data_IF_421394660862
#
_entry.id   IF_421394660862
#
_cell.length_a   1.000
_cell.length_b   1.000
_cell.length_c   1.000
_cell.angle_alpha   90.00
_cell.angle_beta   90.00
_cell.angle_gamma   90.00
#
_symmetry.space_group_name_H-M   'P 1'
#
loop_
_entity.id
_entity.type
_entity.pdbx_description
1 polymer ?
#
# COMPACT_ATOMS: atom_id res chain seq x y z
N UNK A 1 -8.26 11.87 8.94
CA UNK A 1 -7.65 12.22 10.59
C UNK A 1 -9.45 12.28 11.49
N UNK A 2 -9.88 13.05 11.29
CA UNK A 2 -11.08 13.29 12.28
C UNK A 2 -11.81 12.16 12.43
N UNK A 3 -12.33 11.22 10.98
CA UNK A 3 -13.18 9.92 11.46
C UNK A 3 -12.50 9.19 12.21
N UNK A 4 -11.37 8.73 12.20
CA UNK A 4 -9.81 8.18 12.93
C UNK A 4 -10.73 8.11 14.34
N UNK A 5 -10.51 9.36 14.76
CA UNK A 5 -10.35 9.75 15.80
C UNK A 5 -12.07 9.38 16.42
N UNK A 6 -12.74 9.40 15.70
CA UNK A 6 -14.41 8.84 16.22
C UNK A 6 -13.65 7.43 16.07
N UNK A 7 -13.72 6.46 15.15
CA UNK A 7 -13.35 5.72 15.47
C UNK A 7 -12.75 4.55 16.40
N UNK A 8 -11.68 5.50 17.14
CA UNK A 8 -11.25 5.60 18.09
C UNK A 8 -11.74 5.74 19.16
N UNK A 9 -12.87 6.64 19.56
CA UNK A 9 -13.28 6.94 20.98
C UNK A 9 -14.49 6.16 20.83
N UNK A 10 -15.35 5.83 19.66
CA UNK A 10 -16.76 4.65 19.29
C UNK A 10 -16.15 3.46 19.97
N UNK A 11 -14.78 3.46 19.60
CA UNK A 11 -14.78 1.91 19.53
C UNK A 11 -15.52 0.97 18.95
N UNK A 12 -14.26 -0.43 18.60
CA UNK A 12 -15.01 -1.44 17.72
C UNK A 12 -15.35 -2.65 19.61
N UNK A 13 -16.11 -3.53 19.62
CA UNK A 13 -15.84 -4.64 20.12
C UNK A 13 -14.54 -4.77 20.40
N UNK A 14 -14.93 -5.24 22.58
CA UNK A 14 -13.32 -5.36 23.13
C UNK A 14 -13.15 -6.67 22.36
N UNK A 15 -11.74 -7.08 22.53
CA UNK A 15 -10.83 -8.02 21.43
C UNK A 15 -9.55 -7.85 21.15
N UNK A 16 -8.87 -8.54 21.20
CA UNK A 16 -7.52 -8.31 20.55
C UNK A 16 -6.86 -8.10 19.25
N UNK A 17 -8.05 -8.88 18.16
CA UNK A 17 -8.33 -8.54 16.60
C UNK A 17 -8.46 -6.79 16.86
N UNK A 18 -9.79 -6.48 17.23
CA UNK A 18 -9.88 -5.37 17.04
C UNK A 18 -9.20 -4.24 17.50
N UNK A 19 -8.10 -4.66 18.11
CA UNK A 19 -7.05 -3.92 18.81
C UNK A 19 -6.28 -3.56 18.24
N UNK A 20 -5.82 -4.96 17.25
CA UNK A 20 -4.28 -4.77 16.16
C UNK A 20 -5.14 -4.12 15.18
N UNK A 21 -6.52 -4.42 14.60
CA UNK A 21 -6.37 -3.52 13.65
C UNK A 21 -6.61 -1.84 13.67
N UNK A 22 -7.18 -1.26 14.84
CA UNK A 22 -7.15 0.07 15.27
C UNK A 22 -5.95 0.45 15.05
N UNK A 23 -4.86 -0.41 16.17
CA UNK A 23 -3.57 0.38 16.09
C UNK A 23 -2.90 0.60 14.71
N UNK A 24 -3.04 -0.43 14.01
CA UNK A 24 -2.62 -0.84 12.19
C UNK A 24 -3.11 0.46 11.20
N UNK A 25 -4.43 0.34 11.47
CA UNK A 25 -5.16 1.82 10.82
C UNK A 25 -4.71 2.82 11.64
N UNK A 26 -4.51 2.66 12.47
CA UNK A 26 -4.14 4.48 12.93
C UNK A 26 -2.73 4.51 12.73
N UNK A 27 -1.88 4.12 12.63
CA UNK A 27 -0.34 4.57 12.14
C UNK A 27 -0.74 4.55 10.43
N UNK A 28 -1.45 3.82 9.76
CA UNK A 28 -1.74 3.63 8.29
C UNK A 28 -2.41 5.11 7.70
N UNK A 29 -3.47 5.34 8.29
CA UNK A 29 -4.30 6.85 8.43
C UNK A 29 -3.39 7.95 8.30
N UNK A 30 -2.53 8.18 9.91
CA UNK A 30 -1.28 9.23 10.09
C UNK A 30 -0.70 9.42 8.90
N UNK A 31 0.10 8.36 8.43
CA UNK A 31 0.77 8.56 7.22
C UNK A 31 0.41 8.82 6.47
N UNK A 32 -0.90 8.16 5.89
CA UNK A 32 -2.28 8.92 4.61
C UNK A 32 -1.92 10.84 4.83
N UNK A 33 -2.61 11.14 6.43
CA UNK A 33 -2.42 12.08 6.28
C UNK A 33 -1.12 13.00 5.89
N UNK A 34 -0.35 12.68 6.78
CA UNK A 34 1.25 13.09 6.60
C UNK A 34 2.13 13.22 5.24
N UNK A 35 1.41 11.74 3.95
CA UNK A 35 1.26 12.34 2.68
C UNK A 35 0.62 13.35 1.94
N UNK A 36 -0.45 13.40 2.28
CA UNK A 36 -1.59 14.02 1.78
C UNK A 36 -1.36 15.82 2.09
N UNK A 37 -0.67 16.04 2.75
CA UNK A 37 -0.14 17.29 3.72
C UNK A 37 1.26 17.65 2.99
N UNK A 38 2.00 16.78 2.86
CA UNK A 38 3.62 16.89 1.84
C UNK A 38 3.25 15.98 0.87
N UNK A 39 2.70 16.30 -0.23
CA UNK A 39 2.22 14.83 -1.06
C UNK A 39 3.87 15.00 -2.46
N UNK A 40 4.32 13.70 -2.50
CA UNK A 40 5.90 13.31 -3.22
C UNK A 40 5.97 12.31 -4.52
N UNK A 41 6.56 12.19 -4.98
CA UNK A 41 6.92 11.21 -6.25
C UNK A 41 8.38 10.73 -5.77
N UNK A 42 8.34 9.63 -5.78
CA UNK A 42 9.80 9.31 -5.08
C UNK A 42 11.13 9.43 -6.04
N UNK A 43 10.43 8.80 -7.14
CA UNK A 43 11.78 8.77 -8.21
C UNK A 43 12.04 9.85 -8.75
N UNK A 44 11.07 10.36 -9.00
CA UNK A 44 10.97 12.11 -9.37
C UNK A 44 11.83 12.83 -8.62
N UNK A 45 11.95 12.68 -7.21
CA UNK A 45 11.81 13.48 -6.38
C UNK A 45 11.18 14.92 -6.19
N UNK A 46 9.91 14.76 -7.01
CA UNK A 46 9.14 15.63 -7.05
C UNK A 46 8.26 15.64 -5.63
N UNK A 47 8.39 17.20 -5.09
CA UNK A 47 7.17 17.34 -4.22
C UNK A 47 6.19 18.94 -4.75
N UNK A 48 5.65 19.32 -3.04
CA UNK A 48 5.26 20.19 -3.38
C UNK A 48 5.58 21.49 -2.30
N UNK A 49 6.23 21.19 -1.96
CA UNK A 49 6.77 21.86 -0.75
C UNK A 49 7.95 21.76 -0.79
N UNK A 50 9.03 22.95 -0.85
CA UNK A 50 10.43 22.64 -0.34
C UNK A 50 10.48 23.04 1.07
N UNK A 51 10.61 21.45 1.86
CA UNK A 51 10.95 21.36 3.15
C UNK A 51 11.42 19.90 3.49
N UNK A 52 12.43 20.04 5.34
CA UNK A 52 13.09 19.16 5.02
C UNK A 52 12.27 17.95 5.59
N UNK A 53 10.57 17.96 5.96
CA UNK A 53 9.62 17.48 5.58
C UNK A 53 9.52 16.15 5.09
N UNK A 54 9.37 17.25 3.52
CA UNK A 54 9.02 16.65 2.26
C UNK A 54 10.75 15.74 1.80
N UNK A 55 11.49 15.87 2.90
CA UNK A 55 12.37 14.58 2.11
C UNK A 55 11.98 13.28 1.85
N UNK A 56 12.64 12.30 0.37
CA UNK A 56 11.59 11.64 0.09
C UNK A 56 12.29 10.52 1.17
N UNK A 57 13.37 10.13 1.91
CA UNK A 57 13.46 9.61 2.61
C UNK A 57 12.86 9.04 3.66
N UNK A 58 12.28 10.58 4.57
CA UNK A 58 11.39 10.65 5.37
C UNK A 58 10.17 10.05 4.59
N UNK A 59 9.76 10.63 3.71
CA UNK A 59 8.55 10.13 3.32
C UNK A 59 8.30 8.05 2.98
N UNK A 60 9.28 8.19 2.11
CA UNK A 60 9.64 6.40 2.11
C UNK A 60 9.17 5.45 3.36
N UNK A 61 10.10 6.14 4.03
CA UNK A 61 10.21 5.48 5.36
C UNK A 61 8.85 5.37 6.48
N UNK A 62 8.21 6.62 6.13
CA UNK A 62 6.83 6.86 6.83
C UNK A 62 5.74 5.84 5.84
N UNK A 63 5.68 5.42 4.56
CA UNK A 63 5.03 5.24 4.06
C UNK A 63 5.26 3.36 3.64
N UNK A 64 6.50 3.03 3.98
CA UNK A 64 6.82 1.34 4.49
C UNK A 64 6.69 1.20 5.92
N UNK A 65 6.38 1.80 6.66
CA UNK A 65 5.54 1.53 8.25
C UNK A 65 4.44 1.33 7.71
N UNK A 66 3.63 1.96 7.30
CA UNK A 66 2.33 2.17 6.74
C UNK A 66 1.65 1.12 5.60
N UNK A 67 2.68 0.98 4.64
CA UNK A 67 2.26 0.10 4.29
C UNK A 67 2.40 -1.80 4.69
N UNK A 68 3.42 -2.06 5.12
CA UNK A 68 3.43 -3.30 6.34
C UNK A 68 2.32 -2.95 6.84
N UNK A 69 1.54 -1.96 7.90
CA UNK A 69 0.60 -2.18 8.89
C UNK A 69 -0.35 -2.45 7.74
N UNK A 70 -0.85 -1.77 6.20
CA UNK A 70 -1.97 -2.29 5.78
C UNK A 70 -2.04 -3.92 5.42
N UNK A 71 -0.48 -4.13 5.07
CA UNK A 71 -0.81 -5.51 4.55
C UNK A 71 -0.80 -6.71 5.90
N UNK A 72 -0.40 -6.47 7.29
CA UNK A 72 -0.84 -7.25 7.69
C UNK A 72 -2.43 -7.24 8.23
N UNK A 73 -3.07 -5.75 8.94
CA UNK A 73 -4.72 -5.54 8.53
C UNK A 73 -5.42 -6.38 7.87
N UNK A 74 -4.32 -6.56 6.36
CA UNK A 74 -5.28 -7.19 5.42
C UNK A 74 -5.23 -9.13 5.58
N UNK A 75 -4.01 -8.89 6.12
CA UNK A 75 -3.71 -10.81 6.38
C UNK A 75 -4.27 -11.13 8.09
N UNK A 76 -4.42 -9.90 8.69
CA UNK A 76 -5.37 -10.25 9.85
C UNK A 76 -6.81 -10.65 9.52
N UNK A 77 -7.02 -9.63 8.63
CA UNK A 77 -8.85 -10.05 8.39
C UNK A 77 -8.89 -11.00 7.70
N UNK A 78 -7.89 -11.53 6.73
CA UNK A 78 -8.22 -12.86 6.14
C UNK A 78 -8.11 -14.46 6.81
N UNK A 79 -7.23 -14.01 7.71
CA UNK A 79 -7.02 -15.22 8.65
C UNK A 79 -8.28 -15.18 9.74
N UNK A 80 -8.97 -14.40 10.23
CA UNK A 80 -10.40 -13.90 10.78
C UNK A 80 -11.02 -14.83 10.16
N UNK A 81 -11.22 -14.47 8.86
CA UNK A 81 -12.63 -14.99 8.12
C UNK A 81 -12.43 -16.21 7.82
N UNK A 82 -10.73 -16.69 7.65
CA UNK A 82 -10.45 -18.50 7.63
C UNK A 82 -10.96 -19.22 9.41
N UNK A 83 -10.71 -18.27 10.13
CA UNK A 83 -11.06 -19.11 11.49
C UNK A 83 -12.48 -18.76 11.89
N UNK A 84 -13.43 -17.95 11.44
CA UNK A 84 -14.81 -17.68 11.73
C UNK A 84 -15.18 -18.92 10.64
N UNK A 85 -14.85 -19.36 9.04
CA UNK A 85 -15.65 -19.98 8.63
C UNK A 85 -14.85 -21.90 8.60
N UNK A 86 -14.07 -22.04 9.39
CA UNK A 86 -13.64 -23.18 9.88
C UNK A 86 -12.28 -23.58 8.93
N UNK A 87 -11.87 -23.00 8.13
CA UNK A 87 -10.80 -22.57 6.76
C UNK A 87 -9.48 -22.68 7.58
N UNK A 88 -8.92 -23.77 8.04
CA UNK A 88 -7.17 -23.71 8.38
C UNK A 88 -6.40 -23.32 8.27
N UNK A 89 -6.62 -23.72 6.23
CA UNK A 89 -6.06 -23.68 5.20
C UNK A 89 -5.92 -21.79 4.58
N UNK A 90 -6.75 -21.82 4.74
CA UNK A 90 -7.36 -20.11 4.72
C UNK A 90 -6.05 -19.02 5.72
N UNK A 91 -6.53 -19.37 7.24
CA UNK A 91 -5.69 -19.21 8.01
C UNK A 91 -4.35 -18.88 7.75
N UNK A 92 -3.79 -20.10 7.68
CA UNK A 92 -2.27 -20.35 7.62
C UNK A 92 -1.48 -19.39 6.16
N UNK A 93 -2.30 -19.56 5.25
CA UNK A 93 -1.79 -18.64 4.08
C UNK A 93 -1.97 -16.97 3.94
N UNK A 94 -3.16 -16.77 4.72
CA UNK A 94 -3.27 -15.72 4.96
C UNK A 94 -1.96 -15.04 5.33
N UNK A 95 -0.94 -15.53 6.38
CA UNK A 95 -0.14 -14.41 6.42
C UNK A 95 1.15 -14.47 5.28
N UNK A 96 1.23 -15.06 3.90
CA UNK A 96 1.86 -15.01 2.91
C UNK A 96 1.43 -13.27 2.52
N UNK A 97 0.17 -12.66 2.57
CA UNK A 97 0.07 -11.60 2.40
C UNK A 97 0.84 -10.46 2.76
N UNK A 98 1.49 -9.97 4.24
CA UNK A 98 2.43 -9.31 4.39
C UNK A 98 3.46 -9.74 4.23
N UNK A 99 3.52 -10.79 3.54
CA UNK A 99 5.00 -11.14 3.59
C UNK A 99 5.83 -10.17 2.05
N UNK A 100 4.58 -11.14 1.53
CA UNK A 100 4.61 -9.98 0.31
C UNK A 100 4.69 -8.78 0.05
N UNK A 101 4.09 -8.20 0.63
CA UNK A 101 3.93 -6.22 0.56
C UNK A 101 5.44 -6.31 1.42
N UNK A 102 5.86 -7.11 2.26
CA UNK A 102 7.10 -6.84 3.18
C UNK A 102 8.33 -6.44 2.43
N UNK A 103 8.30 -8.02 1.32
CA UNK A 103 9.33 -8.09 -0.23
C UNK A 103 9.45 -6.93 -0.65
N UNK A 104 8.07 -6.48 -1.02
CA UNK A 104 7.73 -5.78 -1.51
C UNK A 104 8.40 -3.92 -1.46
N UNK A 105 8.59 -4.16 -0.33
CA UNK A 105 9.46 -2.79 0.28
C UNK A 105 10.99 -2.55 0.26
N UNK A 106 11.64 -4.06 0.26
CA UNK A 106 12.89 -3.78 -0.32
C UNK A 106 13.40 -3.55 -1.69
N UNK A 107 12.47 -4.18 -2.59
CA UNK A 107 12.62 -3.43 -3.70
C UNK A 107 12.50 -1.72 -4.24
N UNK A 108 10.63 -1.31 -3.60
CA UNK A 108 10.91 0.19 -3.56
C UNK A 108 12.11 0.81 -3.06
N UNK A 109 12.43 0.52 -1.41
CA UNK A 109 13.79 1.01 -1.09
C UNK A 109 14.95 0.93 -2.11
N UNK A 110 15.17 -0.02 -2.79
CA UNK A 110 16.53 -0.37 -4.01
C UNK A 110 15.69 0.50 -5.33
N UNK A 111 14.95 0.90 -5.28
CA UNK A 111 14.24 1.29 -6.66
C UNK A 111 14.59 3.23 -6.58
N UNK A 112 13.68 3.94 -5.23
CA UNK A 112 14.04 4.62 -4.28
C UNK A 112 15.42 5.73 -4.68
N UNK A 113 16.30 4.65 -3.97
CA UNK A 113 17.81 5.09 -3.95
C UNK A 113 18.03 4.73 -5.02
N UNK A 114 18.37 4.31 -5.97
CA UNK A 114 19.01 3.77 -7.83
C UNK A 114 18.18 4.22 -8.41
N UNK A 115 17.36 5.12 -8.30
CA UNK A 115 16.60 5.40 -9.34
C UNK A 115 16.18 4.19 -10.59
N UNK A 116 15.82 3.52 -9.94
CA UNK A 116 16.06 2.26 -11.05
C UNK A 116 14.89 1.77 -11.15
N UNK A 117 14.19 2.35 -12.25
CA UNK A 117 12.01 1.79 -12.29
C UNK A 117 11.94 0.83 -12.81
N UNK A 118 12.50 -0.38 -12.74
CA UNK A 118 12.80 -1.86 -13.18
C UNK A 118 12.09 -2.26 -11.38
N UNK A 119 13.29 -1.99 -10.85
CA UNK A 119 12.96 -2.57 -9.42
C UNK A 119 11.37 -2.14 -8.72
N UNK A 120 11.35 -0.58 -8.88
CA UNK A 120 9.73 -0.39 -8.83
C UNK A 120 8.37 -1.32 -9.61
N UNK A 121 8.79 -1.86 -10.84
CA UNK A 121 8.01 -2.38 -11.55
C UNK A 121 7.92 -3.95 -10.60
N UNK A 122 9.24 -4.63 -10.47
CA UNK A 122 9.17 -5.51 -9.38
C UNK A 122 8.33 -5.25 -7.59
N UNK A 123 8.99 -4.23 -7.45
CA UNK A 123 8.03 -4.05 -6.38
C UNK A 123 6.26 -3.79 -6.29
N UNK A 124 6.06 -3.48 -7.95
CA UNK A 124 4.40 -3.07 -7.89
C UNK A 124 3.79 -4.93 -8.22
N UNK A 125 4.50 -5.70 -9.32
CA UNK A 125 4.34 -6.96 -9.15
C UNK A 125 4.64 -7.71 -8.11
N UNK A 126 5.15 -7.42 -6.52
CA UNK A 126 4.92 -8.06 -5.38
C UNK A 126 3.55 -7.80 -4.81
N UNK A 127 3.08 -6.69 -4.79
CA UNK A 127 1.95 -6.28 -4.39
C UNK A 127 0.69 -6.82 -5.23
N UNK A 128 0.87 -7.16 -6.69
CA UNK A 128 0.17 -7.60 -7.31
C UNK A 128 -0.50 -9.20 -6.57
N UNK A 129 0.98 -9.62 -6.25
CA UNK A 129 1.37 -10.94 -6.08
C UNK A 129 0.37 -11.50 -4.64
N UNK A 130 0.86 -9.99 -3.99
CA UNK A 130 -0.33 -10.43 -2.41
C UNK A 130 -1.72 -10.25 -2.47
N UNK A 131 -2.28 -8.88 -3.61
CA UNK A 131 -3.86 -9.31 -4.03
C UNK A 131 -4.27 -10.23 -4.17
N UNK A 132 -3.13 -11.08 -5.20
CA UNK A 132 -3.73 -11.90 -6.05
C UNK A 132 -3.93 -13.46 -4.82
N UNK A 133 -3.17 -13.49 -3.88
CA UNK A 133 -3.13 -14.10 -2.96
C UNK A 133 -4.57 -14.05 -1.95
N UNK A 134 -4.78 -12.69 -1.68
CA UNK A 134 -5.60 -12.21 -0.82
C UNK A 134 -7.04 -12.75 -1.46
N UNK A 135 -7.20 -12.80 -3.14
CA UNK A 135 -8.48 -12.91 -3.67
C UNK A 135 -8.40 -14.32 -3.69
N UNK A 136 -7.92 -15.16 -3.66
CA UNK A 136 -7.73 -16.44 -4.40
C UNK A 136 -8.51 -16.57 -2.70
N UNK A 137 -8.25 -16.44 -1.60
CA UNK A 137 -8.13 -16.80 0.01
C UNK A 137 -9.79 -16.53 -0.04
N UNK A 138 -10.14 -15.21 -0.59
CA UNK A 138 -11.29 -14.87 -0.44
C UNK A 138 -12.24 -15.24 -1.04
N UNK A 139 -12.05 -15.74 -2.12
CA UNK A 139 -12.61 -16.63 -3.17
C UNK A 139 -12.77 -18.25 -2.42
N UNK A 140 -12.24 -18.24 -1.57
CA UNK A 140 -12.16 -19.72 -0.93
C UNK A 140 -13.04 -19.05 0.49
N UNK A 141 -13.35 -18.56 0.99
CA UNK A 141 -14.24 -17.80 2.07
C UNK A 141 -15.20 -17.97 1.50
N UNK A 142 -15.89 -17.06 0.22
CA UNK A 142 -17.06 -16.85 -0.16
C UNK A 142 -17.46 -17.83 -0.72
N UNK A 143 -17.01 -19.03 -1.33
CA UNK A 143 -17.89 -20.36 -1.19
C UNK A 143 -18.30 -21.59 -0.39
N UNK A 144 -17.76 -20.90 1.12
CA UNK A 144 -17.82 -22.11 1.79
C UNK A 144 -18.60 -20.86 3.23
N UNK A 145 -18.83 -19.63 2.53
CA UNK A 145 -19.91 -18.60 3.64
C UNK A 145 -20.98 -18.51 3.23
N UNK A 146 -21.78 -17.70 4.13
CA UNK A 146 -23.54 -17.51 3.71
C UNK A 146 -23.48 -15.93 4.13
N UNK A 147 -24.43 -15.08 3.68
CA UNK A 147 -24.93 -13.87 4.60
C UNK A 147 -23.72 -12.74 4.63
N UNK A 148 -23.55 -12.17 5.48
CA UNK A 148 -22.32 -11.05 5.74
C UNK A 148 -20.83 -10.98 5.66
N UNK A 149 -20.60 -12.56 6.01
CA UNK A 149 -18.72 -13.20 5.75
C UNK A 149 -19.02 -13.14 4.33
N UNK A 150 -20.16 -13.95 3.28
CA UNK A 150 -20.00 -14.13 1.78
C UNK A 150 -19.57 -12.75 1.93
N UNK A 151 -20.86 -11.40 1.75
CA UNK A 151 -20.75 -10.60 1.30
C UNK A 151 -19.42 -9.73 0.91
N UNK A 152 -18.60 -9.74 2.70
CA UNK A 152 -17.45 -9.13 2.79
C UNK A 152 -16.54 -9.89 1.56
N UNK A 153 -16.22 -11.13 1.78
CA UNK A 153 -15.07 -11.73 0.93
C UNK A 153 -15.85 -11.43 -0.37
N UNK A 154 -16.82 -11.09 -1.05
CA UNK A 154 -17.06 -11.20 -2.51
C UNK A 154 -16.39 -9.64 -2.52
N UNK A 155 -16.73 -8.78 -1.67
CA UNK A 155 -16.14 -7.47 -2.30
C UNK A 155 -15.09 -7.20 -2.32
N UNK A 156 -14.32 -7.94 -0.97
CA UNK A 156 -12.84 -8.01 -0.90
C UNK A 156 -12.18 -8.35 -1.93
N UNK A 157 -12.89 -9.95 -2.80
CA UNK A 157 -12.36 -10.32 -3.70
C UNK A 157 -12.19 -9.49 -5.46
N UNK A 158 -13.30 -9.08 -5.20
CA UNK A 158 -13.88 -8.12 -6.58
C UNK A 158 -12.48 -6.34 -6.28
N UNK A 159 -12.39 -6.14 -5.48
CA UNK A 159 -11.36 -4.96 -5.29
C UNK A 159 -10.16 -5.57 -5.33
N UNK A 160 -9.43 -6.62 -4.70
CA UNK A 160 -8.48 -7.10 -5.01
C UNK A 160 -7.85 -7.49 -6.77
N UNK A 161 -9.15 -7.92 -7.01
CA UNK A 161 -9.01 -8.01 -8.72
C UNK A 161 -8.73 -6.83 -9.31
N UNK A 162 -9.30 -5.69 -9.09
CA UNK A 162 -9.84 -4.61 -9.73
C UNK A 162 -8.26 -3.76 -9.45
N UNK A 163 -7.79 -3.97 -8.20
CA UNK A 163 -5.84 -3.71 -7.97
C UNK A 163 -5.07 -4.27 -9.04
N UNK A 164 -5.18 -5.63 -8.68
CA UNK A 164 -4.13 -6.65 -9.44
C UNK A 164 -4.33 -6.28 -10.99
N UNK A 165 -5.70 -6.07 -11.30
CA UNK A 165 -6.06 -5.66 -13.13
C UNK A 165 -5.00 -4.06 -12.97
N UNK A 166 -5.59 -3.26 -12.70
CA UNK A 166 -5.18 -2.48 -12.54
C UNK A 166 -3.00 -1.94 -12.57
N UNK A 167 -2.59 -2.82 -11.43
CA UNK A 167 -1.10 -2.97 -11.64
C UNK A 167 -0.60 -3.67 -12.87
N UNK A 168 -1.26 -4.62 -13.50
CA UNK A 168 -0.72 -5.13 -14.69
C UNK A 168 -0.76 -4.42 -15.27
N UNK A 169 -2.02 -3.60 -15.89
CA UNK A 169 -2.45 -2.83 -17.44
C UNK A 169 -1.95 -1.94 -17.12
N UNK A 170 -1.59 -0.82 -16.06
CA UNK A 170 -1.43 0.36 -16.15
C UNK A 170 0.29 0.85 -14.97
N UNK A 171 -0.04 0.26 -13.94
CA UNK A 171 1.07 0.79 -13.00
C UNK A 171 2.75 -0.05 -13.46
N UNK A 172 2.97 -1.28 -13.65
CA UNK A 172 4.18 -1.75 -13.49
C UNK A 172 4.67 -1.76 -15.14
N UNK A 173 3.91 -1.36 -16.37
CA UNK A 173 3.98 -1.36 -17.60
C UNK A 173 4.32 0.76 -17.47
N UNK A 174 3.83 1.32 -16.98
CA UNK A 174 4.47 2.38 -16.57
C UNK A 174 5.50 2.37 -16.36
N UNK A 175 6.18 2.00 -15.50
CA UNK A 175 7.62 1.44 -14.78
C UNK A 175 8.28 1.37 -15.88
N UNK A 176 8.05 -0.09 -16.86
CA UNK A 176 9.19 -0.41 -17.45
C UNK A 176 8.93 0.52 -18.63
N UNK A 177 8.05 1.40 -19.24
CA UNK A 177 8.28 2.80 -20.16
C UNK A 177 9.29 3.47 -19.99
N UNK A 178 8.89 4.29 -18.17
CA UNK A 178 9.58 4.67 -17.90
C UNK A 178 11.63 4.53 -17.73
N UNK A 179 11.79 3.04 -17.65
CA UNK A 179 12.90 2.09 -17.84
C UNK A 179 13.21 2.41 -18.98
N UNK A 180 13.19 2.12 -19.96
CA UNK A 180 13.39 2.24 -21.46
C UNK A 180 13.58 3.53 -21.87
N UNK A 181 12.83 4.73 -21.55
CA UNK A 181 13.19 6.07 -21.60
C UNK A 181 14.22 6.79 -20.94
N UNK A 182 14.69 6.08 -19.86
CA UNK A 182 15.52 6.45 -19.03
C UNK A 182 16.70 6.18 -19.55
N UNK A 183 16.94 4.75 -20.23
CA UNK A 183 18.36 4.07 -20.84
C UNK A 183 18.54 4.76 -22.09
N UNK A 184 17.09 5.23 -22.88
CA UNK A 184 17.66 5.92 -24.10
C UNK A 184 17.95 7.29 -24.04
N UNK A 185 17.74 7.82 -22.88
CA UNK A 185 18.44 9.11 -22.68
C UNK A 185 19.64 8.75 -21.76
N UNK A 186 20.50 7.97 -21.37
CA UNK A 186 21.96 7.30 -21.17
C UNK A 186 21.59 7.85 -19.38
N UNK A 187 20.15 7.33 -18.89
CA UNK A 187 19.89 7.86 -17.35
C UNK A 187 21.16 6.59 -16.68
N UNK A 188 22.20 7.13 -15.82
CA UNK A 188 22.95 6.53 -14.72
C UNK A 188 21.76 6.13 -13.92
N UNK A 189 22.44 5.19 -12.88
CA UNK A 189 21.71 4.55 -11.96
C UNK A 189 22.32 5.30 -10.53
N UNK A 190 22.36 5.81 -9.49
CA UNK A 190 22.68 5.89 -8.03
C UNK A 190 23.51 4.95 -7.64
N UNK A 191 24.70 5.00 -6.82
CA UNK A 191 25.09 3.84 -5.95
C UNK A 191 23.97 3.92 -4.65
N UNK A 192 23.98 2.99 -4.04
CA UNK A 192 22.81 3.36 -2.51
C UNK A 192 23.68 4.22 -1.65
N UNK A 193 24.59 4.65 -1.53
CA UNK A 193 25.08 6.04 -0.74
C UNK A 193 25.13 7.09 -1.32
N UNK A 194 24.97 7.11 -2.23
CA UNK A 194 24.87 8.60 -3.52
C UNK A 194 23.40 8.84 -3.57
N UNK A 195 22.44 7.69 -3.94
CA UNK A 195 20.79 7.84 -3.67
C UNK A 195 20.19 8.23 -2.31
N UNK A 196 20.88 7.88 -1.04
CA UNK A 196 20.54 8.09 0.34
C UNK A 196 20.90 9.58 0.78
N UNK A 197 21.94 9.96 0.01
CA UNK A 197 22.14 11.91 0.28
C UNK A 197 21.16 11.92 -1.32
N UNK A 198 21.23 12.04 -1.92
CA UNK A 198 19.91 12.30 -2.89
C UNK A 198 18.95 12.61 -2.64
N UNK A 199 18.28 11.20 -1.59
CA UNK A 199 16.82 11.04 -1.79
C UNK A 199 16.31 11.87 -0.10
N UNK A 200 17.51 12.35 0.35
CA UNK A 200 17.33 12.94 1.63
C UNK A 200 17.42 14.55 1.29
N UNK A 201 18.02 14.88 0.24
CA UNK A 201 18.54 16.55 0.15
C UNK A 201 18.18 16.77 -1.15
N UNK A 202 17.69 15.97 -2.29
CA UNK A 202 17.34 16.83 -3.51
C UNK A 202 15.81 16.55 -3.32
N UNK A 203 14.89 17.76 -4.04
CA UNK A 203 13.68 18.03 -3.96
C UNK A 203 13.55 18.70 -5.03
N UNK A 204 12.90 18.30 -5.92
CA UNK A 204 11.87 19.30 -7.14
C UNK A 204 10.83 19.23 -6.73
N UNK A 205 10.60 20.90 -6.35
CA UNK A 205 9.00 21.64 -6.05
C UNK A 205 8.63 22.56 -7.53
N UNK A 206 7.50 21.30 -7.51
CA UNK A 206 6.15 21.94 -8.49
C UNK A 206 4.83 21.68 -7.81
N UNK A 207 3.89 23.04 -8.65
CA UNK A 207 2.70 22.84 -8.13
C UNK A 207 2.56 22.73 -9.46
N UNK A 208 3.07 21.99 -10.52
CA UNK A 208 1.92 22.24 -11.92
C UNK A 208 1.59 20.90 -12.46
N UNK A 209 0.22 20.91 -12.17
CA UNK A 209 -0.30 19.80 -12.58
C UNK A 209 0.29 18.78 -13.94
N UNK A 210 1.00 19.08 -14.89
CA UNK A 210 1.61 18.83 -15.75
C UNK A 210 2.77 17.97 -15.29
N UNK A 211 3.39 17.95 -14.10
CA UNK A 211 3.92 17.04 -13.19
C UNK A 211 3.89 16.13 -12.57
N UNK A 212 2.07 16.39 -12.39
CA UNK A 212 1.80 15.52 -11.13
C UNK A 212 0.86 14.29 -11.83
N UNK A 213 0.42 14.67 -12.68
CA UNK A 213 -0.89 13.84 -13.65
C UNK A 213 -0.87 12.18 -13.68
N UNK A 214 1.00 12.09 -14.41
CA UNK A 214 0.84 10.63 -14.56
C UNK A 214 0.53 9.48 -13.09
N UNK A 215 1.54 10.26 -12.02
CA UNK A 215 1.02 9.71 -10.51
C UNK A 215 0.03 10.05 -9.92
N UNK A 216 -1.04 10.77 -10.13
CA UNK A 216 -2.42 11.69 -9.39
C UNK A 216 -3.31 9.99 -9.45
N UNK A 217 -3.16 9.32 -10.83
CA UNK A 217 -4.01 7.85 -10.58
C UNK A 217 -3.66 6.94 -9.64
N UNK A 218 -2.64 6.81 -9.06
CA UNK A 218 -1.85 6.57 -7.72
C UNK A 218 -2.06 6.69 -6.71
N UNK A 219 -1.52 8.24 -6.45
CA UNK A 219 -1.44 9.01 -5.14
C UNK A 219 -3.37 8.67 -4.98
N UNK A 220 -3.72 9.11 -5.56
CA UNK A 220 -5.44 9.69 -5.01
C UNK A 220 -5.92 8.42 -4.70
N UNK A 221 -5.79 7.04 -5.35
CA UNK A 221 -6.95 5.75 -4.16
C UNK A 221 -5.83 5.33 -3.34
N UNK A 222 -4.63 5.94 -3.61
CA UNK A 222 -3.55 5.70 -1.96
C UNK A 222 -3.83 6.30 -0.46
N UNK A 223 -4.69 7.20 -1.02
CA UNK A 223 -4.84 8.34 -0.06
C UNK A 223 -6.34 8.62 0.46
N UNK A 224 -7.24 8.34 -0.52
CA UNK A 224 -8.31 8.21 -0.12
C UNK A 224 -8.96 5.99 0.05
N UNK A 225 -9.39 5.46 -1.03
CA UNK A 225 -9.59 4.33 -1.07
C UNK A 225 -8.70 3.22 -0.03
N UNK A 226 -7.45 3.23 -0.08
CA UNK A 226 -6.84 2.68 0.70
C UNK A 226 -6.62 2.93 2.34
N UNK A 227 -7.19 4.18 2.79
CA UNK A 227 -7.16 5.09 3.85
C UNK A 227 -8.82 4.68 4.29
N UNK A 228 -10.00 4.83 3.92
CA UNK A 228 -11.25 4.07 4.08
C UNK A 228 -11.25 2.77 3.98
N UNK A 229 -10.29 1.76 3.15
CA UNK A 229 -10.26 0.40 3.15
C UNK A 229 -9.81 -0.32 4.49
N UNK A 230 -8.83 0.74 5.16
CA UNK A 230 -7.79 0.12 6.23
C UNK A 230 -8.86 1.27 7.76
N UNK A 231 -10.03 1.95 7.51
CA UNK A 231 -10.89 1.88 8.60
C UNK A 231 -11.68 1.53 8.89
N UNK A 232 -12.18 0.67 7.83
CA UNK A 232 -13.33 -0.51 7.13
C UNK A 232 -13.14 -1.99 7.83
N UNK A 233 -11.86 -2.05 7.99
CA UNK A 233 -11.24 -3.10 8.88
C UNK A 233 -11.28 -3.19 9.96
N UNK A 234 -11.78 -2.32 10.60
CA UNK A 234 -11.53 -2.06 12.06
C UNK A 234 -12.85 -2.30 12.24
N UNK A 235 -14.08 -2.66 11.86
CA UNK A 235 -15.29 -2.27 11.99
C UNK A 235 -15.80 -3.60 11.35
N UNK A 236 -15.42 -4.46 11.57
CA UNK A 236 -15.73 -5.85 10.71
C UNK A 236 -15.77 -6.57 12.00
N UNK A 237 -17.05 -7.02 12.46
CA UNK A 237 -17.73 -8.06 13.40
C UNK A 237 -17.29 -9.61 12.93
N UNK A 238 -16.27 -9.83 13.95
CA UNK A 238 -15.41 -11.38 14.01
C UNK A 238 -15.55 -11.92 15.40
N UNK A 239 -16.56 -12.26 15.31
CA UNK A 239 -17.12 -12.85 16.69
C UNK A 239 -18.05 -14.51 16.34
#
# INVERSE_FOLDING_TARGET
MCLWLVVWYVGPASGLYAGWQLTLSGVYVLVCAYRSVLPRVDLERLVVVDSFWSSIILGRAAATVAEICFGVQLGLLVHQLGAVTGLPAVQHAAWGIPVFMTLAQAFCWHSVLTLNHITQAVESLLWAAGFSLTAALLAVVAGHSIGWVQALAVVGLVGSLVFVTYVLTVDAPMYLRRHREGLARGQAYLSLGQGARDALYRRVPSRHWSAWKDDAMWLTPYFSVGAWVSIAMVWVPVH
#
